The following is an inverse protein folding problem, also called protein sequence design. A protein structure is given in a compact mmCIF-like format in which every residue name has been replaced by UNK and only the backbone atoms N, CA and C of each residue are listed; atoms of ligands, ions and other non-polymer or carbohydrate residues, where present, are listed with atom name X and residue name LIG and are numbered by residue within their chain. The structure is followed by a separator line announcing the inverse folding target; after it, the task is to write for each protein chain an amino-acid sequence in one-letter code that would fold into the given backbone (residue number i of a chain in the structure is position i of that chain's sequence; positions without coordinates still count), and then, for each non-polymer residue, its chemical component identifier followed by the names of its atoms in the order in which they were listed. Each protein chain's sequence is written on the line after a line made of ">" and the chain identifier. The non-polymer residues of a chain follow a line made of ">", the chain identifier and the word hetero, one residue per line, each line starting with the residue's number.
data_IF_935605226408
#
_entry.id   IF_935605226408
#
_cell.length_a   1.000
_cell.length_b   1.000
_cell.length_c   1.000
_cell.angle_alpha   90.00
_cell.angle_beta   90.00
_cell.angle_gamma   90.00
#
_symmetry.space_group_name_H-M   'P 1'
#
loop_
_entity.id
_entity.type
_entity.pdbx_description
1 polymer ?
#
# COMPACT_ATOMS: atom_id res chain seq x y z
N UNK A 1 -68.40 -31.13 16.74
CA UNK A 1 -67.32 -30.38 16.11
C UNK A 1 -66.86 -28.98 16.65
N UNK A 2 -66.10 -29.27 17.65
CA UNK A 2 -65.12 -28.67 18.42
C UNK A 2 -63.84 -28.97 18.99
N UNK A 3 -63.10 -29.91 18.61
CA UNK A 3 -62.41 -30.66 18.41
C UNK A 3 -61.06 -30.40 17.85
N UNK A 4 -61.93 -29.64 16.28
CA UNK A 4 -60.82 -29.66 15.08
C UNK A 4 -60.40 -28.42 14.77
N UNK A 5 -61.34 -27.26 15.66
CA UNK A 5 -60.97 -25.64 15.38
C UNK A 5 -59.49 -25.72 16.82
N UNK A 6 -59.44 -26.53 17.83
CA UNK A 6 -58.35 -26.41 18.74
C UNK A 6 -56.82 -27.02 18.19
N UNK A 7 -57.18 -27.73 16.87
CA UNK A 7 -55.85 -28.46 16.64
C UNK A 7 -55.18 -27.12 15.58
N UNK A 8 -56.18 -26.88 14.61
CA UNK A 8 -55.64 -25.34 13.98
C UNK A 8 -55.19 -24.46 14.45
N UNK A 9 -55.40 -24.02 15.75
CA UNK A 9 -54.98 -22.59 16.31
C UNK A 9 -53.65 -22.82 16.86
N UNK A 10 -53.38 -24.49 17.01
CA UNK A 10 -52.36 -24.15 17.81
C UNK A 10 -51.49 -24.71 16.93
N UNK A 11 -51.72 -25.48 15.59
CA UNK A 11 -50.61 -25.23 15.04
C UNK A 11 -50.17 -24.27 14.06
N UNK A 12 -51.15 -23.29 13.85
CA UNK A 12 -51.08 -21.63 13.52
C UNK A 12 -49.91 -20.38 14.45
N UNK A 13 -50.09 -20.76 15.60
CA UNK A 13 -49.26 -20.33 16.65
C UNK A 13 -48.11 -21.08 16.78
N UNK A 14 -47.82 -21.85 16.55
CA UNK A 14 -46.57 -23.05 16.77
C UNK A 14 -45.29 -22.59 15.18
N UNK A 15 -46.47 -22.11 13.81
CA UNK A 15 -45.81 -21.71 12.80
C UNK A 15 -45.07 -20.48 12.86
N UNK A 16 -45.95 -19.24 13.55
CA UNK A 16 -45.61 -18.59 13.92
C UNK A 16 -44.28 -18.15 14.37
N UNK A 17 -44.96 -18.72 15.58
CA UNK A 17 -42.90 -18.49 16.57
C UNK A 17 -42.00 -19.21 15.84
N UNK A 18 -42.12 -20.25 14.74
CA UNK A 18 -40.97 -20.58 14.34
C UNK A 18 -40.24 -19.78 13.57
N UNK A 19 -41.28 -19.14 12.66
CA UNK A 19 -41.28 -17.79 11.57
C UNK A 19 -40.43 -16.51 12.13
N UNK A 20 -40.81 -16.62 13.39
CA UNK A 20 -40.45 -15.52 13.96
C UNK A 20 -38.84 -15.87 15.18
N UNK A 21 -38.60 -16.93 15.19
CA UNK A 21 -37.39 -17.23 15.92
C UNK A 21 -36.18 -16.91 14.87
N UNK A 22 -36.76 -17.73 13.41
CA UNK A 22 -35.95 -17.71 12.09
C UNK A 22 -35.52 -16.12 11.81
N UNK A 23 -36.28 -15.15 12.07
CA UNK A 23 -36.07 -13.97 11.91
C UNK A 23 -35.04 -13.23 12.43
N UNK A 24 -35.50 -12.92 14.10
CA UNK A 24 -34.64 -12.91 15.19
C UNK A 24 -32.81 -13.35 14.95
N UNK A 25 -32.65 -14.48 14.12
CA UNK A 25 -31.40 -15.22 14.46
C UNK A 25 -30.96 -14.78 13.20
N UNK A 26 -31.35 -13.71 11.71
CA UNK A 26 -30.65 -12.91 11.03
C UNK A 26 -30.29 -11.59 11.75
N UNK A 27 -30.51 -11.09 12.31
CA UNK A 27 -30.73 -9.97 13.31
C UNK A 27 -29.48 -10.40 13.74
N UNK A 28 -28.64 -10.88 14.53
CA UNK A 28 -27.81 -11.16 15.19
C UNK A 28 -26.40 -11.32 14.47
N UNK A 29 -26.24 -10.82 12.95
CA UNK A 29 -25.01 -11.50 12.38
C UNK A 29 -23.95 -9.40 11.93
N UNK A 30 -24.39 -8.62 12.60
CA UNK A 30 -22.91 -8.10 12.38
C UNK A 30 -22.66 -7.03 13.33
N UNK A 31 -22.33 -8.39 14.44
CA UNK A 31 -21.03 -7.31 15.61
C UNK A 31 -19.95 -6.76 14.38
N UNK A 32 -19.76 -5.37 14.96
CA UNK A 32 -18.80 -4.72 13.68
C UNK A 32 -17.38 -4.74 14.93
N UNK A 33 -16.60 -5.45 13.92
CA UNK A 33 -15.28 -5.75 14.05
C UNK A 33 -14.52 -5.14 14.98
N UNK A 34 -14.05 -5.14 16.59
CA UNK A 34 -13.71 -4.03 17.08
C UNK A 34 -12.34 -4.51 17.28
N UNK A 35 -11.37 -5.06 16.90
CA UNK A 35 -10.12 -5.90 16.91
C UNK A 35 -9.46 -5.77 15.77
N UNK A 36 -8.48 -5.53 14.80
CA UNK A 36 -8.19 -5.31 13.69
C UNK A 36 -7.12 -5.97 13.46
N UNK A 37 -6.37 -6.49 12.46
CA UNK A 37 -5.24 -7.04 12.18
C UNK A 37 -4.68 -5.90 10.49
N UNK A 38 -4.04 -4.61 10.97
CA UNK A 38 -3.47 -4.58 10.12
C UNK A 38 -2.22 -4.17 9.88
N UNK A 39 -1.63 -4.89 8.14
CA UNK A 39 -0.42 -5.59 7.78
C UNK A 39 -0.45 -3.78 6.89
N UNK A 40 1.53 -3.21 7.65
CA UNK A 40 1.77 -2.19 7.01
C UNK A 40 3.39 -2.49 6.77
N UNK A 41 4.35 -1.66 6.12
CA UNK A 41 5.57 -1.66 5.60
C UNK A 41 6.53 -0.89 6.98
N UNK A 42 7.49 -2.05 7.00
CA UNK A 42 8.68 -1.47 7.82
C UNK A 42 9.05 0.26 7.78
N UNK A 43 9.71 0.41 8.76
CA UNK A 43 9.91 1.78 8.80
C UNK A 43 8.76 3.02 9.13
N UNK A 44 8.03 4.04 7.92
CA UNK A 44 7.13 5.10 8.22
C UNK A 44 5.53 4.48 8.51
N UNK A 45 5.82 2.93 7.68
CA UNK A 45 4.19 3.15 7.82
C UNK A 45 4.24 2.41 9.23
N UNK A 46 4.95 1.78 10.17
CA UNK A 46 4.79 1.39 11.39
C UNK A 46 5.00 2.75 12.58
N UNK A 47 5.83 3.62 12.16
CA UNK A 47 6.28 4.52 13.11
C UNK A 47 4.10 5.62 12.97
N UNK A 48 3.64 5.63 11.73
CA UNK A 48 2.49 6.16 11.49
C UNK A 48 1.44 5.52 12.19
N UNK A 49 1.05 4.06 12.21
CA UNK A 49 0.09 3.01 12.23
C UNK A 49 0.27 3.32 13.73
N UNK A 50 1.54 3.84 15.04
CA UNK A 50 1.52 4.00 16.20
C UNK A 50 0.29 5.18 17.02
N UNK A 51 -0.18 6.29 15.64
CA UNK A 51 -0.20 7.17 16.20
C UNK A 51 -1.78 6.67 15.86
N UNK A 52 -2.21 6.02 14.25
CA UNK A 52 -3.18 5.76 13.62
C UNK A 52 -3.61 4.31 15.25
N UNK A 53 -2.95 3.62 15.97
CA UNK A 53 -4.02 2.98 16.71
C UNK A 53 -3.96 3.96 18.05
N UNK A 54 -3.46 4.71 18.46
CA UNK A 54 -4.52 5.92 19.73
C UNK A 54 -5.81 6.64 19.19
N UNK A 55 -5.25 6.83 17.96
CA UNK A 55 -6.66 7.66 17.57
C UNK A 55 -8.15 6.58 17.62
N UNK A 56 -7.82 5.30 16.94
CA UNK A 56 -8.92 4.20 16.75
C UNK A 56 -8.93 4.42 17.96
N UNK A 57 -8.33 3.91 19.11
CA UNK A 57 -8.71 3.09 20.35
C UNK A 57 -9.49 4.01 21.46
N UNK A 58 -9.97 5.71 20.86
CA UNK A 58 -10.89 6.32 21.71
C UNK A 58 -12.40 5.99 20.92
N UNK A 59 -12.53 5.42 19.77
CA UNK A 59 -13.79 4.94 19.32
C UNK A 59 -13.78 3.47 19.52
N UNK A 60 -13.09 2.99 20.13
CA UNK A 60 -13.08 1.55 20.63
C UNK A 60 -12.97 0.74 19.12
N UNK A 61 -11.57 1.17 18.43
CA UNK A 61 -10.97 -0.21 17.60
C UNK A 61 -10.13 -0.17 17.49
N UNK A 62 -9.42 -1.32 18.23
CA UNK A 62 -8.45 -1.96 18.44
C UNK A 62 -7.53 -2.34 17.41
N UNK A 63 -6.29 -1.91 16.97
CA UNK A 63 -5.35 -2.36 16.02
C UNK A 63 -4.55 -3.16 15.88
N UNK A 64 -4.18 -3.78 15.58
CA UNK A 64 -2.74 -5.16 16.10
C UNK A 64 -2.08 -4.73 14.34
N UNK A 65 -0.81 -4.35 14.49
CA UNK A 65 -0.02 -4.00 13.45
C UNK A 65 1.04 -5.03 12.75
N UNK A 66 0.84 -5.85 11.71
CA UNK A 66 1.66 -6.39 11.77
C UNK A 66 2.57 -5.92 9.92
N UNK A 67 3.52 -6.09 11.11
CA UNK A 67 5.08 -5.53 9.76
C UNK A 67 5.41 -6.10 8.76
N UNK A 68 5.99 -5.97 7.70
CA UNK A 68 6.19 -6.68 6.45
C UNK A 68 7.31 -5.80 6.19
N UNK A 69 8.71 -7.12 5.82
CA UNK A 69 9.58 -6.34 5.40
C UNK A 69 9.72 -6.79 4.28
N UNK A 70 8.97 -7.04 3.38
CA UNK A 70 8.61 -6.98 1.87
C UNK A 70 7.33 -7.08 1.05
N UNK A 71 7.22 -6.52 -0.05
CA UNK A 71 5.49 -6.00 -0.88
C UNK A 71 4.83 -7.24 -1.43
N UNK A 72 5.44 -8.52 -1.12
CA UNK A 72 4.71 -9.85 -1.56
C UNK A 72 3.92 -10.22 -0.71
N UNK A 73 4.14 -10.10 0.42
CA UNK A 73 3.42 -11.27 1.24
C UNK A 73 2.08 -10.21 1.94
N UNK A 74 2.30 -8.50 2.22
CA UNK A 74 0.58 -8.14 2.87
C UNK A 74 -0.30 -8.46 1.85
N UNK A 75 -0.32 -8.64 0.65
CA UNK A 75 -1.57 -8.91 -0.06
C UNK A 75 -2.25 -10.23 -0.16
N UNK A 76 -1.26 -11.20 -0.07
CA UNK A 76 -1.72 -12.46 0.21
C UNK A 76 -1.93 -13.04 1.55
N UNK A 77 -1.94 -12.27 2.25
CA UNK A 77 -1.85 -12.14 4.21
C UNK A 77 -3.10 -11.91 4.16
N UNK A 78 -3.67 -10.57 3.14
CA UNK A 78 -4.59 -9.90 3.35
C UNK A 78 -6.14 -10.43 2.42
N UNK A 79 -5.56 -11.58 1.67
CA UNK A 79 -6.74 -12.43 0.27
C UNK A 79 -6.63 -13.32 1.55
N UNK A 80 -5.89 -14.32 2.24
CA UNK A 80 -6.44 -15.46 2.80
C UNK A 80 -7.02 -15.16 4.56
N UNK A 81 -7.00 -13.76 4.62
CA UNK A 81 -7.84 -13.97 5.74
C UNK A 81 -6.78 -13.27 7.21
N UNK A 82 -5.78 -13.70 6.92
CA UNK A 82 -4.71 -13.29 8.14
C UNK A 82 -4.57 -12.08 8.30
N UNK A 83 -5.09 -10.63 8.11
CA UNK A 83 -5.28 -9.66 7.98
C UNK A 83 -6.35 -9.14 8.00
N UNK A 84 -6.77 -8.11 8.62
CA UNK A 84 -8.45 -7.50 8.14
C UNK A 84 -8.04 -6.16 6.93
N UNK A 85 -6.89 -5.50 7.13
CA UNK A 85 -6.41 -4.56 5.85
C UNK A 85 -5.37 -4.15 5.75
N UNK A 86 -4.94 -3.94 4.51
CA UNK A 86 -3.33 -3.06 4.78
C UNK A 86 -2.57 -2.26 4.28
N UNK A 87 -1.68 -1.47 5.24
CA UNK A 87 -1.59 0.31 4.56
C UNK A 87 0.06 0.09 3.81
N UNK A 88 0.07 -0.29 2.61
CA UNK A 88 1.98 -0.25 2.07
C UNK A 88 1.93 -0.03 0.82
N UNK A 89 0.76 0.44 -0.29
CA UNK A 89 0.62 0.10 -1.15
C UNK A 89 -0.18 1.19 -2.00
N UNK A 90 0.35 1.66 -3.25
CA UNK A 90 -0.17 2.17 -4.10
C UNK A 90 -1.00 2.08 -5.19
N UNK A 91 -1.71 2.47 -5.78
CA UNK A 91 -3.02 1.50 -6.39
C UNK A 91 -2.60 0.94 -7.95
N UNK A 92 -1.32 1.29 -8.43
CA UNK A 92 -0.82 0.94 -9.68
C UNK A 92 -0.13 -0.66 -9.13
N UNK A 93 -0.05 -0.85 -8.19
CA UNK A 93 1.05 -2.00 -7.34
C UNK A 93 0.19 -3.02 -7.04
N UNK A 94 -1.45 -2.25 -6.33
CA UNK A 94 -2.55 -3.11 -5.77
C UNK A 94 -3.00 -3.65 -7.12
N UNK A 95 -3.22 -3.31 -8.63
CA UNK A 95 -3.89 -3.38 -9.44
C UNK A 95 -2.78 -4.72 -10.13
N UNK A 96 -1.39 -4.44 -10.36
CA UNK A 96 -0.66 -5.34 -10.78
C UNK A 96 -0.75 -7.13 -10.19
N UNK A 97 -0.92 -6.60 -8.56
CA UNK A 97 -0.87 -8.11 -7.63
C UNK A 97 -1.90 -8.75 -7.62
N UNK A 98 -3.25 -7.82 -8.11
CA UNK A 98 -5.17 -8.46 -7.95
C UNK A 98 -5.07 -9.14 -9.32
N UNK A 99 -3.97 -8.24 -10.32
CA UNK A 99 -4.07 -9.32 -11.80
C UNK A 99 -3.39 -10.21 -12.08
N UNK A 100 -2.27 -10.06 -11.18
CA UNK A 100 -0.67 -11.51 -11.23
C UNK A 100 -1.56 -12.44 -10.35
N UNK A 101 -1.68 -12.08 -9.62
CA UNK A 101 -2.53 -12.98 -8.84
C UNK A 101 -4.14 -13.40 -8.14
N UNK A 102 -4.73 -12.85 -8.19
CA UNK A 102 -6.26 -13.14 -8.56
C UNK A 102 -7.04 -12.90 -7.41
N UNK A 103 -6.12 -11.43 -6.99
CA UNK A 103 -6.98 -11.20 -5.76
C UNK A 103 -8.19 -10.38 -6.04
N UNK A 104 -9.01 -10.20 -4.96
CA UNK A 104 -10.34 -9.22 -5.21
C UNK A 104 -9.91 -8.41 -3.49
N UNK A 105 -8.64 -7.51 -3.95
CA UNK A 105 -8.62 -6.62 -2.80
C UNK A 105 -8.92 -5.07 -3.46
N UNK A 106 -9.30 -4.36 -2.74
CA UNK A 106 -10.25 -2.83 -3.49
C UNK A 106 -9.31 -1.69 -2.05
N UNK A 107 -9.26 -0.84 -2.67
CA UNK A 107 -8.81 0.88 -1.81
C UNK A 107 -10.20 0.97 -1.19
N UNK A 108 -10.11 1.82 0.18
CA UNK A 108 -11.04 2.18 1.05
C UNK A 108 -10.43 3.21 1.22
N UNK A 109 -9.48 4.28 1.35
CA UNK A 109 -9.05 5.34 1.62
C UNK A 109 -7.48 5.65 1.10
N UNK A 110 -7.24 6.76 1.12
CA UNK A 110 -5.84 7.13 0.56
C UNK A 110 -4.96 7.45 2.00
N UNK A 111 -3.69 7.43 2.15
CA UNK A 111 -2.56 7.87 3.10
C UNK A 111 -2.05 8.16 2.49
N UNK A 112 -0.84 8.25 2.53
CA UNK A 112 0.67 8.98 2.06
C UNK A 112 0.39 9.27 0.52
N UNK A 113 1.68 10.24 0.11
CA UNK A 113 2.62 10.02 -0.81
C UNK A 113 4.22 10.12 -0.50
N UNK A 114 4.84 8.83 -0.99
CA UNK A 114 6.17 9.23 -0.80
C UNK A 114 6.75 9.03 -1.50
N UNK A 115 7.49 10.06 -2.28
CA UNK A 115 8.53 10.46 -3.67
C UNK A 115 9.35 8.85 -3.66
N UNK A 116 9.78 9.01 -4.79
CA UNK A 116 10.88 8.00 -5.16
C UNK A 116 12.06 8.67 -4.71
N UNK A 117 13.32 7.84 -4.62
CA UNK A 117 14.31 8.51 -5.15
C UNK A 117 15.39 8.18 -5.62
N UNK A 118 16.42 8.13 -6.34
CA UNK A 118 17.88 7.45 -6.29
C UNK A 118 18.53 8.00 -5.83
N UNK A 119 19.50 6.93 -5.10
CA UNK A 119 20.46 7.15 -3.97
C UNK A 119 21.51 6.50 -4.27
N UNK A 120 22.58 7.23 -4.07
CA UNK A 120 23.72 6.62 -4.41
C UNK A 120 24.97 6.69 -3.22
N UNK A 121 26.27 5.86 -2.99
CA UNK A 121 27.21 5.73 -2.04
C UNK A 121 28.52 6.39 -2.39
N UNK A 122 28.30 6.92 -4.22
CA UNK A 122 30.00 6.50 -4.84
C UNK A 122 29.74 8.31 -5.49
N UNK A 123 28.67 8.79 -5.60
CA UNK A 123 28.57 9.97 -6.37
C UNK A 123 27.31 10.58 -5.09
N UNK A 124 27.24 12.03 -5.79
CA UNK A 124 26.91 13.35 -4.93
C UNK A 124 25.81 14.04 -6.25
N UNK A 125 26.06 13.69 -7.14
CA UNK A 125 25.22 14.75 -8.17
C UNK A 125 25.43 13.50 -9.20
N UNK A 126 23.83 13.59 -10.05
CA UNK A 126 23.36 13.11 -11.12
C UNK A 126 24.55 13.63 -12.18
N UNK A 127 25.25 14.03 -12.63
CA UNK A 127 26.35 14.80 -13.72
C UNK A 127 27.55 13.95 -13.28
N UNK A 128 27.59 13.26 -11.93
CA UNK A 128 29.10 12.36 -11.46
C UNK A 128 28.50 11.09 -12.44
N UNK A 129 27.50 10.74 -12.66
CA UNK A 129 27.19 9.33 -13.12
C UNK A 129 28.04 8.71 -14.35
N UNK A 130 29.01 7.89 -13.85
CA UNK A 130 29.57 7.33 -15.27
C UNK A 130 28.75 6.50 -16.34
N UNK A 131 29.66 6.83 -17.55
CA UNK A 131 29.24 5.62 -18.69
C UNK A 131 28.84 4.29 -18.22
N UNK A 132 28.46 3.45 -18.51
CA UNK A 132 28.13 1.88 -18.46
C UNK A 132 27.85 1.73 -16.73
N UNK A 133 27.47 2.98 -16.20
CA UNK A 133 27.34 2.46 -14.81
C UNK A 133 25.91 1.47 -14.46
N UNK A 134 26.26 0.86 -13.37
CA UNK A 134 25.03 0.04 -13.12
C UNK A 134 23.81 0.87 -12.13
N UNK A 135 22.70 0.16 -12.53
CA UNK A 135 21.36 1.14 -12.19
C UNK A 135 20.37 0.28 -11.26
N UNK A 136 20.40 0.15 -10.11
CA UNK A 136 19.24 -0.45 -9.86
C UNK A 136 17.77 -0.27 -9.77
N UNK A 137 17.08 -0.82 -10.00
CA UNK A 137 15.32 -0.30 -10.41
C UNK A 137 14.80 -1.46 -9.25
N UNK A 138 13.41 -1.26 -9.04
CA UNK A 138 12.63 -2.72 -8.37
C UNK A 138 12.37 -3.67 -9.83
N UNK A 139 12.15 -4.68 -9.26
CA UNK A 139 11.70 -5.53 -10.16
C UNK A 139 10.50 -6.00 -10.11
N UNK A 140 9.56 -4.91 -9.93
CA UNK A 140 8.05 -5.77 -9.65
C UNK A 140 8.04 -4.38 -11.04
N UNK A 141 6.26 -4.88 -11.57
CA UNK A 141 6.33 -4.00 -12.58
C UNK A 141 5.79 -2.69 -12.43
N UNK A 142 5.05 -2.17 -11.51
CA UNK A 142 4.39 -0.62 -11.04
C UNK A 142 5.97 0.22 -10.42
N UNK A 143 6.36 -0.47 -9.85
CA UNK A 143 7.59 0.17 -9.09
C UNK A 143 9.20 0.26 -10.18
N UNK A 144 9.02 -0.69 -11.12
CA UNK A 144 10.30 -0.48 -12.08
C UNK A 144 9.79 0.35 -13.02
N UNK A 145 8.73 0.09 -13.41
CA UNK A 145 8.31 1.35 -14.24
C UNK A 145 8.35 2.72 -13.90
N UNK A 146 7.93 3.27 -12.63
CA UNK A 146 8.02 4.27 -11.83
C UNK A 146 9.34 4.67 -11.96
N UNK A 147 10.09 4.00 -11.91
CA UNK A 147 11.61 3.92 -11.39
C UNK A 147 12.46 4.41 -13.16
N UNK A 148 12.02 3.65 -13.86
CA UNK A 148 12.15 3.78 -15.44
C UNK A 148 11.84 5.09 -15.73
N UNK A 149 10.69 5.53 -15.42
CA UNK A 149 10.00 7.10 -15.77
C UNK A 149 10.43 8.08 -15.70
N UNK A 150 10.99 7.73 -13.97
CA UNK A 150 11.81 9.07 -13.45
C UNK A 150 13.05 8.81 -13.95
N UNK A 151 14.41 8.02 -14.55
CA UNK A 151 15.46 8.11 -15.33
C UNK A 151 14.82 9.10 -16.78
N UNK A 152 13.99 8.65 -17.34
CA UNK A 152 13.71 9.58 -18.70
C UNK A 152 13.22 10.72 -17.75
N UNK A 153 13.06 11.18 -16.90
CA UNK A 153 12.68 12.53 -16.26
C UNK A 153 13.84 13.22 -16.00
N UNK A 154 14.64 12.82 -15.68
CA UNK A 154 16.26 12.49 -15.24
C UNK A 154 16.98 13.11 -16.54
N UNK A 155 16.35 13.07 -18.38
CA UNK A 155 16.95 12.60 -19.16
C UNK A 155 18.07 11.89 -19.50
N UNK A 156 18.47 10.47 -18.56
CA UNK A 156 19.29 9.58 -18.38
C UNK A 156 19.14 8.53 -19.85
N UNK A 157 17.94 8.33 -20.09
CA UNK A 157 16.77 7.24 -20.96
C UNK A 157 15.93 8.14 -21.59
N UNK A 158 15.62 7.31 -22.70
CA UNK A 158 14.24 7.28 -23.17
C UNK A 158 13.31 6.06 -23.51
N UNK A 159 12.16 5.95 -23.03
CA UNK A 159 11.25 5.15 -23.48
C UNK A 159 10.42 4.86 -24.33
N UNK A 160 10.15 3.82 -25.00
CA UNK A 160 8.80 3.53 -25.94
C UNK A 160 7.40 4.18 -25.56
N UNK A 161 7.16 5.37 -26.13
CA UNK A 161 5.78 6.33 -26.09
C UNK A 161 4.95 5.44 -25.48
N UNK A 162 4.74 4.15 -26.28
CA UNK A 162 3.74 3.09 -25.82
C UNK A 162 3.21 2.65 -24.29
N UNK A 163 4.74 2.69 -23.55
CA UNK A 163 5.04 2.08 -22.94
C UNK A 163 4.63 3.16 -21.59
N UNK A 164 5.03 4.46 -21.61
CA UNK A 164 5.15 5.77 -21.05
C UNK A 164 3.44 5.79 -20.57
N UNK A 165 3.30 5.72 -22.26
CA UNK A 165 1.28 6.16 -21.84
C UNK A 165 0.70 5.04 -21.00
N UNK A 166 0.90 3.75 -21.35
CA UNK A 166 0.53 2.33 -20.84
C UNK A 166 0.93 2.33 -19.02
N UNK A 167 1.98 3.04 -18.33
CA UNK A 167 2.56 2.85 -17.14
C UNK A 167 3.10 1.18 -17.15
N UNK A 168 3.48 0.72 -18.41
CA UNK A 168 4.10 -0.71 -18.77
C UNK A 168 5.39 -0.70 -18.85
N UNK A 169 6.16 0.51 -18.67
CA UNK A 169 7.58 0.32 -19.40
C UNK A 169 8.19 -0.89 -18.07
N UNK A 170 9.44 -1.53 -19.32
CA UNK A 170 10.29 -2.23 -18.55
C UNK A 170 11.94 -1.84 -19.11
N UNK A 171 12.69 -2.62 -18.79
CA UNK A 171 13.98 -1.99 -19.33
C UNK A 171 14.06 -3.09 -20.82
N UNK A 172 13.17 -3.29 -21.57
CA UNK A 172 12.88 -3.76 -22.39
C UNK A 172 12.50 -2.45 -23.63
N UNK A 173 11.95 -1.49 -23.14
CA UNK A 173 11.43 -0.43 -24.06
C UNK A 173 12.76 1.02 -23.55
N UNK A 174 13.89 0.80 -23.53
CA UNK A 174 14.77 1.95 -23.33
C UNK A 174 14.82 1.46 -24.87
N UNK A 175 14.43 2.73 -25.57
CA UNK A 175 15.08 2.89 -26.93
C UNK A 175 15.97 3.78 -27.29
N UNK A 176 16.53 5.00 -26.18
CA UNK A 176 17.76 5.45 -26.13
C UNK A 176 18.49 5.64 -24.68
N UNK A 177 19.68 5.56 -24.61
CA UNK A 177 20.75 5.12 -23.12
C UNK A 177 21.72 5.74 -23.74
N UNK A 178 21.57 7.23 -23.86
CA UNK A 178 23.12 7.49 -23.94
C UNK A 178 24.27 7.10 -23.27
N UNK A 179 24.33 6.72 -21.97
CA UNK A 179 25.51 6.15 -21.20
C UNK A 179 25.16 5.58 -21.08
N UNK A 180 24.81 3.87 -21.85
CA UNK A 180 25.47 2.89 -22.00
C UNK A 180 24.93 2.49 -20.39
N UNK A 181 23.74 2.56 -19.82
CA UNK A 181 23.30 2.65 -18.07
C UNK A 181 22.91 1.11 -18.11
N UNK A 182 23.38 -0.01 -17.27
CA UNK A 182 23.51 -1.04 -16.90
C UNK A 182 22.06 -1.28 -15.88
N UNK A 183 21.08 -1.23 -16.46
CA UNK A 183 19.29 -1.40 -15.55
C UNK A 183 19.37 -2.92 -14.85
N UNK A 184 19.64 -2.80 -13.49
CA UNK A 184 19.52 -4.27 -12.89
C UNK A 184 18.12 -4.56 -11.99
N UNK A 185 17.87 -4.62 -12.11
CA UNK A 185 16.30 -5.72 -11.44
C UNK A 185 16.41 -6.30 -10.23
N UNK A 186 16.03 -5.64 -9.16
CA UNK A 186 16.15 -6.02 -7.98
C UNK A 186 15.12 -5.85 -7.09
N UNK A 187 15.03 -6.61 -6.13
CA UNK A 187 13.80 -6.79 -4.72
C UNK A 187 13.93 -5.60 -4.28
N UNK A 188 12.73 -5.21 -3.95
CA UNK A 188 12.67 -3.80 -3.79
C UNK A 188 12.97 -3.48 -2.06
N UNK A 189 13.58 -4.35 -1.39
CA UNK A 189 13.62 -4.68 0.40
C UNK A 189 15.61 -4.93 -0.11
N UNK A 190 15.99 -5.22 -1.39
CA UNK A 190 17.60 -5.44 -1.28
C UNK A 190 17.96 -4.28 -2.13
N UNK A 191 17.53 -3.15 -2.84
CA UNK A 191 18.25 -2.21 -3.03
C UNK A 191 19.16 -1.19 -2.47
N UNK A 192 18.75 -1.21 -1.05
CA UNK A 192 19.59 -0.43 -0.18
C UNK A 192 20.47 -1.10 -0.12
N UNK A 193 21.05 -2.31 0.26
CA UNK A 193 21.94 -2.71 0.58
C UNK A 193 22.73 -3.22 -0.79
N UNK A 194 22.17 -3.37 -1.76
CA UNK A 194 22.84 -2.88 -3.00
C UNK A 194 23.78 -1.82 -3.92
N UNK A 195 23.71 -0.88 -3.05
CA UNK A 195 24.28 0.26 -2.87
C UNK A 195 25.88 0.42 -3.56
N UNK A 196 26.17 -0.67 -2.49
CA UNK A 196 27.70 -0.78 -2.24
C UNK A 196 28.52 -1.24 -3.96
N UNK A 197 27.53 -1.98 -4.87
CA UNK A 197 27.90 -2.40 -5.79
C UNK A 197 27.16 -1.41 -7.06
N UNK A 198 25.94 -0.94 -6.80
CA UNK A 198 25.83 0.05 -7.88
C UNK A 198 26.20 1.35 -7.84
N UNK A 199 26.17 2.12 -8.86
CA UNK A 199 26.31 3.21 -9.09
C UNK A 199 25.44 4.12 -8.24
N UNK A 200 23.77 4.03 -8.92
CA UNK A 200 23.06 4.22 -8.30
C UNK A 200 21.63 3.66 -7.90
N UNK A 201 20.34 3.56 -7.20
CA UNK A 201 19.79 2.68 -7.33
C UNK A 201 18.22 3.51 -6.66
N UNK A 202 17.50 2.97 -7.55
CA UNK A 202 15.98 3.39 -7.44
C UNK A 202 15.46 2.58 -5.79
N UNK A 203 15.42 3.82 -4.43
CA UNK A 203 14.74 2.85 -3.40
C UNK A 203 13.57 3.94 -3.14
N UNK A 204 12.35 2.93 -2.38
CA UNK A 204 11.18 3.42 -1.88
C UNK A 204 11.59 4.20 -0.74
N UNK A 205 10.66 4.83 -0.32
CA UNK A 205 11.45 5.86 1.13
C UNK A 205 10.69 5.22 2.51
N UNK A 206 10.04 3.75 2.45
CA UNK A 206 10.06 3.32 3.51
C UNK A 206 11.69 2.42 3.55
N UNK A 207 11.73 1.88 2.80
CA UNK A 207 13.50 1.49 3.18
C UNK A 207 14.49 2.06 2.80
N UNK A 208 14.33 3.32 2.15
CA UNK A 208 15.51 4.64 2.32
C UNK A 208 15.65 4.92 3.98
N UNK A 209 14.35 5.32 4.31
CA UNK A 209 14.72 5.79 5.82
C UNK A 209 15.33 4.53 6.84
N UNK A 210 14.89 3.16 6.90
CA UNK A 210 15.16 2.20 7.51
C UNK A 210 16.76 1.95 7.44
N UNK A 211 17.48 2.44 6.23
CA UNK A 211 18.76 2.66 5.43
C UNK A 211 19.15 3.58 5.93
N UNK A 212 18.83 4.68 6.86
CA UNK A 212 19.40 6.01 7.14
C UNK A 212 19.52 6.96 6.35
N UNK A 213 18.49 6.68 4.98
CA UNK A 213 19.02 7.61 4.09
C UNK A 213 17.81 8.65 3.67
N UNK A 214 17.73 9.79 3.58
CA UNK A 214 16.78 11.20 3.46
C UNK A 214 16.98 11.26 1.83
N UNK A 215 15.59 11.56 1.53
CA UNK A 215 15.09 12.01 0.14
C UNK A 215 15.83 13.30 -0.06
N UNK A 216 15.72 14.30 0.96
CA UNK A 216 16.44 15.66 0.94
C UNK A 216 18.56 15.63 0.73
N UNK A 217 18.59 14.87 1.67
CA UNK A 217 20.09 14.77 1.71
C UNK A 217 21.00 14.14 0.95
N UNK A 218 19.89 12.64 0.34
CA UNK A 218 20.95 11.80 0.07
C UNK A 218 20.60 11.13 -1.21
N UNK A 219 19.73 11.49 -2.23
CA UNK A 219 18.78 11.19 -3.47
C UNK A 219 19.39 12.29 -4.57
N UNK A 220 20.59 11.31 -5.47
CA UNK A 220 20.85 11.84 -6.64
C UNK A 220 19.56 12.74 -7.89
N UNK A 221 18.37 11.50 -7.54
CA UNK A 221 17.22 11.78 -8.33
C UNK A 221 16.45 12.02 -7.38
N UNK A 222 14.98 13.06 -7.65
CA UNK A 222 14.25 13.04 -6.64
C UNK A 222 12.70 13.37 -7.54
N UNK A 223 11.72 12.33 -7.39
CA UNK A 223 10.42 12.20 -7.61
C UNK A 223 9.72 14.01 -7.24
N UNK A 224 8.82 14.57 -8.23
CA UNK A 224 8.17 15.06 -7.41
C UNK A 224 7.20 15.22 -6.76
N UNK A 225 6.85 16.30 -5.25
CA UNK A 225 5.60 15.77 -4.59
C UNK A 225 4.06 15.27 -4.86
N UNK A 226 3.84 16.16 -6.35
CA UNK A 226 2.63 15.60 -6.92
C UNK A 226 3.18 14.22 -7.50
N UNK A 227 2.39 13.05 -6.74
CA UNK A 227 2.82 11.79 -7.85
C UNK A 227 1.50 10.92 -7.82
N UNK A 228 0.87 10.26 -8.79
CA UNK A 228 -0.03 9.35 -8.95
C UNK A 228 0.35 8.09 -7.54
N UNK A 229 1.20 8.12 -7.15
CA UNK A 229 1.29 7.19 -6.52
C UNK A 229 1.39 7.44 -5.41
N UNK A 230 -0.06 7.94 -4.35
CA UNK A 230 -0.41 7.90 -3.28
C UNK A 230 -0.59 6.41 -2.62
N UNK A 231 -0.22 5.80 -1.45
CA UNK A 231 -0.55 5.16 -0.97
C UNK A 231 -1.69 4.79 -0.26
N UNK A 232 -2.59 3.58 -0.16
CA UNK A 232 -3.73 3.58 0.23
C UNK A 232 -4.32 2.16 1.16
N UNK A 233 -5.05 2.46 1.85
CA UNK A 233 -5.52 1.35 2.96
C UNK A 233 -6.68 0.48 2.12
N UNK A 234 -6.12 -1.04 1.95
CA UNK A 234 -6.90 -1.86 1.16
C UNK A 234 -7.74 -3.34 2.05
N UNK A 235 -8.92 -3.67 1.85
CA UNK A 235 -8.88 -4.59 2.45
C UNK A 235 -9.78 -4.81 1.09
N UNK A 236 -9.99 -6.50 1.66
CA UNK A 236 -11.18 -7.77 0.91
C UNK A 236 -12.30 -6.95 -0.29
N UNK A 237 -12.70 -7.14 -1.06
CA UNK A 237 -14.03 -6.60 -1.72
C UNK A 237 -15.37 -6.51 -0.90
N UNK A 238 -15.16 -7.92 -0.30
CA UNK A 238 -15.92 -7.92 0.49
C UNK A 238 -16.33 -7.08 2.18
N UNK A 239 -15.11 -6.54 2.63
CA UNK A 239 -15.26 -5.75 3.56
C UNK A 239 -15.05 -4.19 3.64
N UNK A 240 -15.43 -4.16 2.08
CA UNK A 240 -15.18 -2.68 1.47
C UNK A 240 -16.19 -1.61 2.07
N UNK A 241 -17.35 -2.27 2.36
CA UNK A 241 -18.58 -1.21 3.10
C UNK A 241 -18.49 -1.38 4.57
N UNK A 242 -17.92 -2.48 5.17
CA UNK A 242 -18.23 -2.46 6.63
C UNK A 242 -17.82 -1.34 7.53
N UNK A 243 -18.56 -0.96 8.44
CA UNK A 243 -18.25 -0.02 9.87
C UNK A 243 -16.59 0.07 10.33
N UNK A 244 -16.27 -1.15 10.37
CA UNK A 244 -15.31 -0.83 10.87
C UNK A 244 -14.00 -0.45 9.64
N UNK A 245 -13.80 -0.78 8.45
CA UNK A 245 -13.36 0.04 7.24
C UNK A 245 -13.13 1.04 7.15
N UNK A 246 -14.40 1.70 7.29
CA UNK A 246 -14.86 2.99 7.58
C UNK A 246 -13.79 4.00 8.70
N UNK A 247 -14.22 3.59 9.90
CA UNK A 247 -13.39 3.80 11.56
C UNK A 247 -12.15 3.90 11.38
N UNK A 248 -11.34 2.99 10.52
CA UNK A 248 -9.99 2.37 10.48
C UNK A 248 -9.31 3.91 9.54
N UNK A 249 -10.06 3.91 8.30
CA UNK A 249 -9.76 5.08 7.27
C UNK A 249 -10.19 6.79 8.04
N UNK A 250 -11.08 6.65 8.84
CA UNK A 250 -11.42 8.01 9.47
C UNK A 250 -10.05 7.97 10.43
N UNK A 251 -9.69 6.90 11.39
CA UNK A 251 -8.57 7.16 12.76
C UNK A 251 -7.25 7.41 11.63
N UNK A 252 -7.08 7.08 10.76
CA UNK A 252 -6.07 7.69 9.92
C UNK A 252 -5.84 9.04 9.06
N UNK A 253 -7.35 9.28 8.56
CA UNK A 253 -7.57 10.48 8.54
C UNK A 253 -7.80 11.83 9.06
N UNK A 254 -7.35 11.20 10.43
CA UNK A 254 -7.63 12.35 11.35
C UNK A 254 -6.51 13.36 11.56
N UNK A 255 -6.67 14.79 11.69
CA UNK A 255 -5.83 15.75 11.88
C UNK A 255 -4.88 15.50 13.22
N UNK A 256 -4.94 14.84 13.48
CA UNK A 256 -3.87 14.20 14.55
C UNK A 256 -2.67 13.34 13.99
N UNK A 257 -3.23 12.32 13.13
CA UNK A 257 -2.55 11.58 12.13
C UNK A 257 -1.59 12.07 11.33
N UNK A 258 -2.52 13.35 10.13
CA UNK A 258 -1.88 14.21 9.55
C UNK A 258 -0.77 15.64 10.16
N UNK A 259 -0.83 15.82 11.21
CA UNK A 259 -0.59 16.74 12.02
C UNK A 259 1.08 15.69 12.11
N UNK A 260 1.09 14.61 12.92
CA UNK A 260 2.32 13.48 13.00
C UNK A 260 3.17 13.20 11.66
N UNK A 261 2.67 12.99 10.44
CA UNK A 261 3.14 12.56 9.36
C UNK A 261 3.79 14.10 9.02
N UNK A 262 3.23 15.33 8.91
CA UNK A 262 4.05 16.61 8.44
C UNK A 262 4.83 17.07 9.56
N UNK A 263 4.87 16.87 10.91
CA UNK A 263 5.64 17.04 11.63
C UNK A 263 7.22 16.62 11.53
N UNK A 264 6.84 14.95 11.40
CA UNK A 264 7.94 14.29 11.69
C UNK A 264 8.79 13.86 10.53
N UNK A 265 8.18 13.69 9.09
CA UNK A 265 8.70 13.21 8.16
C UNK A 265 9.15 14.50 7.19
N UNK A 266 8.48 15.94 7.82
CA UNK A 266 9.03 17.40 7.26
C UNK A 266 9.42 17.37 5.48
N UNK A 267 8.08 16.44 4.91
CA UNK A 267 7.94 16.73 3.47
C UNK A 267 8.65 15.33 2.79
N UNK A 268 9.14 14.70 3.48
CA UNK A 268 9.24 13.00 3.19
C UNK A 268 8.26 12.44 2.64
N UNK A 269 7.54 12.75 3.58
CA UNK A 269 5.85 11.90 3.12
C UNK A 269 5.59 13.68 3.08
N UNK A 270 4.30 13.08 2.54
CA UNK A 270 2.75 14.02 2.95
C UNK A 270 1.81 13.38 2.58
N UNK A 271 0.48 13.83 3.69
CA UNK A 271 -0.80 13.12 3.92
C UNK A 271 -1.33 13.68 2.18
N UNK A 272 -1.85 12.74 1.80
CA UNK A 272 -3.08 12.35 0.52
C UNK A 272 -4.10 12.42 0.62
N UNK A 273 -4.87 12.83 1.62
CA UNK A 273 -6.48 13.20 2.03
C UNK A 273 -6.57 14.14 2.82
#
# INVERSE_FOLDING_TARGET
>A
MHTTFRRRTLALARLATLAAALFAGSAALAQDKNTLKVGVSVGNGEQIFEVVKKVAARDGLNIQVVVFNDYQLPNAALASGDLDANAFQHQPFLDNQNKARGFDIVPVGLTITAPLGFYSRKIKSIDQLPDGASVGIQNDPSNGNRALLLLQTAGLITLKPEAVKNNTATPLDVVSNPKKLKLVPLDAAQLPRSLDDLAIAAINNDYAERAGLSLDRDAVIKEAPKSPYANLIAVRRADKDKPWARRLVAAYQSPEVKSFIETQFKGSLVPAF
#
